data_IF_295939345876
#
_entry.id   IF_295939345876
#
_cell.length_a   1.000
_cell.length_b   1.000
_cell.length_c   1.000
_cell.angle_alpha   90.00
_cell.angle_beta   90.00
_cell.angle_gamma   90.00
#
_symmetry.space_group_name_H-M   'P 1'
#
loop_
_entity.id
_entity.type
_entity.pdbx_description
1 polymer ?
#
# COMPACT_ATOMS: atom_id res chain seq x y z
N UNK A 1 34.63 23.57 -55.41
CA UNK A 1 33.51 22.43 -54.76
C UNK A 1 34.85 22.06 -53.92
N UNK A 2 35.70 21.98 -53.27
CA UNK A 2 36.60 21.22 -52.12
C UNK A 2 35.57 21.97 -50.56
N UNK A 3 35.99 22.82 -50.83
CA UNK A 3 35.00 23.69 -49.13
C UNK A 3 33.60 22.82 -48.91
N UNK A 4 32.85 22.60 -49.69
CA UNK A 4 31.93 21.46 -49.51
C UNK A 4 31.91 20.36 -48.68
N UNK A 5 33.70 19.58 -48.97
CA UNK A 5 33.91 18.24 -48.45
C UNK A 5 34.00 18.37 -47.11
N UNK A 6 35.08 19.30 -46.74
CA UNK A 6 35.73 19.80 -45.80
C UNK A 6 34.84 20.47 -44.52
N UNK A 7 33.45 20.85 -44.96
CA UNK A 7 32.17 21.22 -44.36
C UNK A 7 31.85 19.94 -43.46
N UNK A 8 31.46 19.15 -44.50
CA UNK A 8 30.66 17.63 -44.23
C UNK A 8 31.92 17.03 -43.41
N UNK A 9 32.70 16.34 -43.21
CA UNK A 9 33.79 16.05 -42.54
C UNK A 9 33.74 16.46 -41.21
N UNK A 10 33.46 17.90 -41.07
CA UNK A 10 33.56 18.43 -39.88
C UNK A 10 32.21 18.26 -39.00
N UNK A 11 31.48 18.21 -39.58
CA UNK A 11 30.04 18.19 -39.34
C UNK A 11 29.88 16.72 -38.57
N UNK A 12 30.39 15.59 -39.92
CA UNK A 12 30.52 14.02 -39.22
C UNK A 12 31.18 13.94 -37.89
N UNK A 13 32.52 14.34 -38.10
CA UNK A 13 32.91 14.58 -36.73
C UNK A 13 32.33 14.96 -35.34
N UNK A 14 31.50 15.99 -35.72
CA UNK A 14 30.32 16.45 -34.49
C UNK A 14 29.40 16.19 -34.29
N UNK A 15 28.55 15.44 -34.95
CA UNK A 15 27.68 14.22 -35.13
C UNK A 15 28.31 13.11 -34.46
N UNK A 16 28.87 12.48 -34.53
CA UNK A 16 29.35 11.24 -34.24
C UNK A 16 30.01 11.94 -32.40
N UNK A 17 30.37 12.69 -32.44
CA UNK A 17 30.56 13.53 -30.53
C UNK A 17 29.45 13.50 -30.51
N UNK A 18 28.54 14.08 -30.99
CA UNK A 18 27.34 14.04 -30.25
C UNK A 18 26.49 12.73 -29.44
N UNK A 19 26.60 11.92 -30.92
CA UNK A 19 26.00 10.61 -31.19
C UNK A 19 26.75 9.60 -29.70
N UNK A 20 27.68 9.83 -29.71
CA UNK A 20 28.91 9.30 -27.86
C UNK A 20 28.93 9.57 -27.29
N UNK A 21 27.95 10.86 -26.98
CA UNK A 21 27.93 11.84 -25.88
C UNK A 21 26.17 11.25 -25.43
N UNK A 22 25.69 10.62 -26.49
CA UNK A 22 24.32 10.80 -26.22
C UNK A 22 24.10 8.77 -26.13
N UNK A 23 24.96 8.23 -26.54
CA UNK A 23 24.83 6.97 -26.15
C UNK A 23 25.84 6.55 -24.53
N UNK A 24 26.73 7.36 -24.37
CA UNK A 24 27.19 7.46 -23.08
C UNK A 24 26.42 7.89 -21.95
N UNK A 25 25.36 8.41 -22.56
CA UNK A 25 24.24 9.21 -21.16
C UNK A 25 23.03 8.25 -21.08
N UNK A 26 23.14 7.78 -21.98
CA UNK A 26 22.22 6.13 -21.91
C UNK A 26 22.45 5.12 -21.04
N UNK A 27 23.69 4.75 -21.26
CA UNK A 27 24.28 4.20 -20.65
C UNK A 27 24.68 4.34 -19.04
N UNK A 28 24.94 5.51 -18.79
CA UNK A 28 24.64 6.21 -17.21
C UNK A 28 23.71 6.31 -17.33
N UNK A 29 22.32 6.30 -17.97
CA UNK A 29 20.36 6.23 -17.00
C UNK A 29 20.32 4.46 -17.06
N UNK A 30 20.74 3.27 -17.71
CA UNK A 30 20.49 2.59 -17.69
C UNK A 30 21.87 1.41 -16.59
N UNK A 31 22.68 2.38 -16.14
CA UNK A 31 23.95 1.96 -15.04
C UNK A 31 22.62 2.27 -13.81
N UNK A 32 22.45 3.33 -13.53
CA UNK A 32 22.19 4.08 -12.54
C UNK A 32 20.63 3.43 -12.20
N UNK A 33 19.66 3.05 -13.21
CA UNK A 33 18.64 2.35 -12.77
C UNK A 33 18.67 0.78 -12.53
N UNK A 34 19.87 0.35 -12.91
CA UNK A 34 20.31 -1.46 -12.60
C UNK A 34 21.02 -0.98 -10.78
N UNK A 35 21.31 -0.05 -10.59
CA UNK A 35 22.36 0.12 -9.38
C UNK A 35 20.81 0.40 -8.47
N UNK A 36 20.14 1.36 -8.56
CA UNK A 36 19.27 1.50 -8.02
C UNK A 36 17.87 0.35 -7.85
N UNK A 37 17.92 -0.07 -9.01
CA UNK A 37 17.54 -2.18 -8.48
C UNK A 37 17.72 -2.90 -8.15
N UNK A 38 19.30 -3.03 -7.92
CA UNK A 38 20.31 -3.99 -6.70
C UNK A 38 19.73 -3.16 -5.77
N UNK A 39 20.34 -1.80 -5.24
CA UNK A 39 19.86 -0.98 -3.74
C UNK A 39 18.36 -2.01 -3.63
N UNK A 40 17.61 -1.80 -4.04
CA UNK A 40 16.23 -2.03 -3.43
C UNK A 40 16.08 -3.16 -3.40
N UNK A 41 16.97 -4.13 -4.29
CA UNK A 41 16.87 -5.54 -3.85
C UNK A 41 17.68 -6.00 -2.50
N UNK A 42 18.80 -5.39 -2.52
CA UNK A 42 19.11 -5.55 -1.11
C UNK A 42 18.49 -5.02 0.14
N UNK A 43 17.74 -3.86 0.26
CA UNK A 43 17.23 -3.34 1.07
C UNK A 43 15.91 -3.90 1.39
N UNK A 44 15.10 -4.76 0.71
CA UNK A 44 14.45 -5.61 1.00
C UNK A 44 14.16 -6.81 1.23
N UNK A 45 15.93 -7.65 1.32
CA UNK A 45 16.61 -8.48 1.56
C UNK A 45 16.66 -7.80 3.09
N UNK A 46 17.43 -6.99 3.27
CA UNK A 46 17.58 -6.74 4.31
C UNK A 46 16.59 -6.46 5.48
N UNK A 47 15.52 -5.94 5.37
CA UNK A 47 14.10 -6.28 5.56
C UNK A 47 13.79 -6.86 5.72
N UNK A 48 13.85 -8.05 4.63
CA UNK A 48 13.15 -9.57 4.39
C UNK A 48 13.90 -10.45 5.98
N UNK A 49 14.94 -9.96 5.93
CA UNK A 49 16.30 -11.31 6.62
C UNK A 49 15.93 -10.82 8.31
N UNK A 50 16.45 -9.61 8.58
CA UNK A 50 16.03 -9.15 9.89
C UNK A 50 14.76 -8.80 10.67
N UNK A 51 14.12 -8.31 10.05
CA UNK A 51 12.95 -7.90 10.82
C UNK A 51 11.51 -9.29 10.66
N UNK A 52 11.56 -9.88 9.50
CA UNK A 52 10.93 -11.06 9.57
C UNK A 52 10.84 -12.56 10.54
N UNK A 53 12.43 -12.36 10.26
CA UNK A 53 12.97 -13.77 10.83
C UNK A 53 13.00 -13.83 12.60
N UNK A 54 12.94 -12.50 13.45
CA UNK A 54 12.83 -11.93 14.04
C UNK A 54 11.41 -12.28 14.34
N UNK A 55 10.53 -11.77 13.65
CA UNK A 55 9.08 -11.77 13.85
C UNK A 55 8.20 -13.03 14.06
N UNK A 56 8.75 -14.14 13.27
CA UNK A 56 9.25 -15.18 12.96
C UNK A 56 9.18 -16.48 14.07
N UNK A 57 10.73 -15.99 15.26
CA UNK A 57 11.41 -16.72 16.22
C UNK A 57 10.56 -16.23 17.07
N UNK A 58 9.64 -15.04 17.40
CA UNK A 58 8.83 -14.51 18.19
C UNK A 58 7.19 -15.00 18.00
N UNK A 59 7.20 -15.50 16.96
CA UNK A 59 6.11 -16.26 16.77
C UNK A 59 5.59 -17.34 17.21
N UNK A 60 6.67 -18.39 17.26
CA UNK A 60 7.33 -19.46 17.65
C UNK A 60 7.52 -19.43 18.58
N UNK A 61 8.34 -18.97 19.35
CA UNK A 61 8.53 -19.15 20.94
C UNK A 61 6.69 -18.52 21.53
N UNK A 62 6.10 -17.70 21.52
CA UNK A 62 4.74 -17.34 21.89
C UNK A 62 3.96 -18.38 21.60
N UNK A 63 4.20 -19.12 20.72
CA UNK A 63 2.96 -19.96 20.45
C UNK A 63 3.48 -21.21 21.05
N UNK A 64 4.40 -21.70 21.48
CA UNK A 64 4.89 -22.68 22.79
C UNK A 64 4.83 -22.45 23.95
N UNK A 65 4.91 -21.24 24.23
CA UNK A 65 5.07 -20.18 25.73
C UNK A 65 3.20 -20.46 26.03
N UNK A 66 2.36 -19.98 25.09
CA UNK A 66 1.05 -20.27 25.40
C UNK A 66 0.34 -21.59 25.28
N UNK A 67 1.01 -22.40 24.14
CA UNK A 67 0.62 -23.93 24.59
C UNK A 67 0.71 -24.43 26.24
N UNK A 68 2.08 -24.34 26.37
CA UNK A 68 2.53 -24.68 27.88
C UNK A 68 1.50 -24.17 28.75
N UNK A 69 1.22 -22.63 28.70
CA UNK A 69 0.72 -21.99 29.87
C UNK A 69 -1.28 -22.58 29.77
N UNK A 70 -1.61 -22.75 28.42
CA UNK A 70 -2.68 -23.50 28.20
C UNK A 70 -3.27 -24.84 28.78
N UNK A 71 -2.03 -25.74 28.87
CA UNK A 71 -2.35 -26.85 29.45
C UNK A 71 -2.00 -26.65 31.12
N UNK A 72 -1.18 -25.84 31.47
CA UNK A 72 -0.84 -25.67 33.00
C UNK A 72 -2.27 -24.89 33.87
N UNK A 73 -3.30 -24.24 33.11
CA UNK A 73 -3.74 -23.57 33.84
C UNK A 73 -5.02 -24.42 34.41
N UNK A 74 -5.71 -25.34 33.34
CA UNK A 74 -6.72 -26.39 33.85
C UNK A 74 -7.37 -26.39 32.05
N UNK A 75 -8.01 -28.20 32.12
CA UNK A 75 -8.51 -28.60 30.88
C UNK A 75 -9.74 -27.80 30.63
N UNK A 76 -10.84 -27.06 31.43
CA UNK A 76 -11.69 -26.21 31.10
C UNK A 76 -11.35 -24.75 30.34
N UNK A 77 -10.19 -24.23 31.32
CA UNK A 77 -9.80 -22.81 30.10
C UNK A 77 -9.23 -23.59 28.86
N UNK A 78 -8.67 -24.29 28.53
CA UNK A 78 -8.17 -24.88 27.39
C UNK A 78 -9.41 -25.12 26.53
N UNK A 79 -10.08 -25.52 26.86
CA UNK A 79 -11.32 -26.36 25.66
C UNK A 79 -11.79 -24.60 25.14
N UNK A 80 -12.26 -24.05 25.83
CA UNK A 80 -12.45 -22.47 25.84
C UNK A 80 -11.88 -21.56 24.59
N UNK A 81 -10.44 -22.15 25.10
CA UNK A 81 -9.42 -21.19 24.36
C UNK A 81 -9.32 -21.53 22.73
N UNK A 82 -9.93 -22.97 22.41
CA UNK A 82 -9.51 -23.57 21.36
C UNK A 82 -10.54 -23.38 20.56
N UNK A 83 -11.76 -23.15 21.18
CA UNK A 83 -13.02 -22.64 20.51
C UNK A 83 -12.78 -21.50 19.95
N UNK A 84 -12.81 -20.50 20.58
CA UNK A 84 -12.48 -19.16 20.71
C UNK A 84 -11.25 -19.05 19.31
N UNK A 85 -10.37 -19.46 19.18
CA UNK A 85 -9.09 -19.67 18.01
C UNK A 85 -10.35 -19.74 16.82
N UNK A 86 -10.73 -20.96 16.48
CA UNK A 86 -11.70 -20.83 15.10
C UNK A 86 -12.52 -20.03 14.98
N UNK A 87 -13.27 -19.84 15.91
CA UNK A 87 -14.76 -18.44 15.98
C UNK A 87 -13.38 -16.92 15.47
N UNK A 88 -12.25 -16.57 15.99
CA UNK A 88 -11.95 -15.48 15.82
C UNK A 88 -11.16 -15.32 14.53
N UNK A 89 -10.97 -16.71 13.75
CA UNK A 89 -10.37 -16.82 12.71
C UNK A 89 -11.39 -16.38 11.65
N UNK A 90 -12.54 -16.89 11.78
CA UNK A 90 -13.82 -16.89 10.78
C UNK A 90 -14.24 -15.54 10.96
N UNK A 91 -14.47 -15.35 12.27
CA UNK A 91 -14.54 -13.32 12.14
C UNK A 91 -13.81 -12.36 11.42
N UNK A 92 -12.90 -12.32 11.68
CA UNK A 92 -11.44 -12.06 10.50
C UNK A 92 -11.68 -12.20 9.43
N UNK A 93 -12.07 -13.48 8.94
CA UNK A 93 -12.17 -13.98 7.37
C UNK A 93 -13.23 -13.29 6.75
N UNK A 94 -14.24 -13.30 7.63
CA UNK A 94 -15.96 -12.75 7.12
C UNK A 94 -15.46 -11.27 6.98
N UNK A 95 -14.84 -10.36 8.36
CA UNK A 95 -14.55 -9.33 7.96
C UNK A 95 -13.79 -8.62 7.06
N UNK A 96 -12.53 -9.31 6.72
CA UNK A 96 -11.59 -8.89 5.29
C UNK A 96 -12.31 -9.24 4.16
N UNK A 97 -13.47 -10.23 3.86
CA UNK A 97 -14.07 -10.26 2.53
C UNK A 97 -15.28 -9.25 2.59
N UNK A 98 -15.92 -8.78 3.52
CA UNK A 98 -16.89 -7.49 3.63
C UNK A 98 -16.48 -6.40 3.43
N UNK A 99 -14.92 -6.13 3.84
CA UNK A 99 -14.38 -4.85 3.74
C UNK A 99 -13.73 -4.43 2.84
N UNK A 100 -13.32 -5.92 2.07
CA UNK A 100 -12.04 -5.66 0.45
C UNK A 100 -13.01 -4.97 -0.21
N UNK A 101 -14.36 -5.02 -0.70
CA UNK A 101 -14.33 -4.16 -2.17
C UNK A 101 -15.07 -2.63 -1.74
N UNK A 102 -15.33 -2.55 -0.39
CA UNK A 102 -15.47 -1.29 0.08
C UNK A 102 -14.04 -0.30 0.54
N UNK A 103 -13.01 -0.94 0.71
CA UNK A 103 -11.80 -0.53 0.71
C UNK A 103 -11.22 -0.10 -0.67
N UNK A 104 -11.49 -1.12 -1.94
CA UNK A 104 -11.34 -0.70 -2.91
C UNK A 104 -11.92 0.35 -3.61
N UNK A 105 -12.49 -0.04 -3.48
CA UNK A 105 -13.79 1.46 -3.97
C UNK A 105 -13.33 2.93 -3.43
N UNK A 106 -13.06 3.07 -1.74
CA UNK A 106 -12.31 4.04 -1.27
C UNK A 106 -11.52 4.30 -1.72
N UNK A 107 -10.15 3.71 -2.28
CA UNK A 107 -8.98 3.67 -2.77
C UNK A 107 -9.11 4.24 -4.27
N UNK A 108 -10.17 3.70 -5.18
CA UNK A 108 -10.14 3.77 -6.27
C UNK A 108 -11.02 5.97 -6.32
N UNK A 109 -11.91 5.81 -5.21
CA UNK A 109 -12.07 7.54 -5.42
C UNK A 109 -10.80 8.70 -5.10
N UNK A 110 -10.15 8.08 -3.91
CA UNK A 110 -9.06 8.65 -3.46
C UNK A 110 -8.11 9.37 -4.75
N UNK A 111 -8.17 7.88 -5.36
CA UNK A 111 -7.19 8.22 -6.47
C UNK A 111 -7.76 9.20 -7.70
N UNK A 112 -9.21 9.14 -7.84
CA UNK A 112 -9.83 10.10 -9.30
C UNK A 112 -9.71 11.40 -8.35
N UNK A 113 -9.73 11.68 -7.05
CA UNK A 113 -9.77 13.01 -6.43
C UNK A 113 -8.27 13.24 -6.80
N UNK A 114 -7.29 12.47 -6.06
CA UNK A 114 -5.89 13.12 -6.55
C UNK A 114 -5.61 13.07 -8.29
N UNK A 115 -6.27 12.66 -9.03
CA UNK A 115 -6.09 12.88 -10.43
C UNK A 115 -6.64 14.42 -10.62
N UNK A 116 -7.50 14.28 -10.35
CA UNK A 116 -8.05 15.83 -10.49
C UNK A 116 -7.38 17.00 -10.02
N UNK A 117 -7.12 16.72 -8.85
CA UNK A 117 -6.30 17.60 -8.24
C UNK A 117 -4.74 17.83 -8.92
N UNK A 118 -3.87 16.78 -9.00
CA UNK A 118 -2.67 17.03 -10.20
C UNK A 118 -3.31 17.74 -11.50
N UNK A 119 -4.26 17.68 -11.99
CA UNK A 119 -4.32 17.73 -13.65
C UNK A 119 -4.63 19.40 -12.76
N UNK A 120 -5.31 19.88 -12.18
CA UNK A 120 -5.17 21.50 -11.37
C UNK A 120 -4.03 21.92 -11.33
N UNK A 121 -3.51 21.59 -10.87
CA UNK A 121 -1.84 21.75 -10.31
C UNK A 121 -0.89 21.75 -11.76
N UNK A 122 -1.26 20.94 -12.81
CA UNK A 122 -0.05 21.01 -14.12
C UNK A 122 -1.06 21.96 -14.98
N UNK A 123 -1.76 22.29 -14.66
CA UNK A 123 -2.41 23.11 -15.69
C UNK A 123 -3.29 24.85 -14.82
N UNK A 124 -2.07 24.66 -13.87
CA UNK A 124 -2.39 26.36 -12.93
C UNK A 124 -2.39 27.38 -13.92
N UNK A 125 -1.87 27.47 -15.25
CA UNK A 125 -1.96 29.01 -15.97
C UNK A 125 -3.36 29.21 -16.59
N UNK A 126 -3.75 27.56 -17.26
CA UNK A 126 -4.90 27.84 -17.81
C UNK A 126 -6.36 27.70 -16.81
N UNK A 127 -5.81 26.96 -15.47
CA UNK A 127 -7.25 27.19 -14.82
C UNK A 127 -7.76 28.78 -14.57
N UNK A 128 -6.58 29.50 -14.29
CA UNK A 128 -6.24 31.05 -14.11
C UNK A 128 -6.62 31.52 -14.72
N UNK A 129 -6.26 31.13 -16.28
CA UNK A 129 -6.50 32.20 -16.85
C UNK A 129 -8.50 32.19 -17.28
N UNK A 130 -8.65 30.63 -17.17
CA UNK A 130 -10.43 30.02 -17.84
C UNK A 130 -11.96 31.16 -16.66
N UNK A 131 -10.95 31.64 -15.47
CA UNK A 131 -11.21 31.37 -14.01
C UNK A 131 -11.92 29.95 -13.36
N UNK A 132 -11.32 29.09 -13.76
CA UNK A 132 -12.19 27.58 -14.07
C UNK A 132 -12.06 27.11 -12.36
N UNK A 133 -11.32 27.67 -11.54
CA UNK A 133 -11.07 27.33 -9.99
C UNK A 133 -12.19 26.59 -9.41
N UNK A 134 -13.65 27.78 -9.18
CA UNK A 134 -14.64 26.20 -8.85
C UNK A 134 -15.01 25.76 -9.35
N UNK A 135 -14.88 25.33 -10.62
CA UNK A 135 -15.58 23.80 -11.11
C UNK A 135 -14.60 23.22 -10.77
N UNK A 136 -13.33 22.98 -10.72
CA UNK A 136 -12.71 22.22 -10.20
C UNK A 136 -12.71 21.68 -8.52
N UNK A 137 -12.94 22.85 -7.91
CA UNK A 137 -13.17 22.64 -6.53
C UNK A 137 -14.58 22.02 -6.16
N UNK A 138 -15.39 22.22 -6.92
CA UNK A 138 -16.68 21.22 -6.60
C UNK A 138 -16.40 20.12 -7.61
N UNK A 139 -15.97 19.91 -8.42
CA UNK A 139 -15.52 18.21 -9.16
C UNK A 139 -14.66 17.28 -8.22
N UNK A 140 -13.68 18.11 -7.28
CA UNK A 140 -13.01 17.59 -6.22
C UNK A 140 -14.12 17.16 -4.73
N UNK A 141 -15.04 17.88 -4.62
CA UNK A 141 -15.74 17.88 -3.84
C UNK A 141 -16.87 16.83 -3.73
N UNK A 142 -17.21 17.04 -4.63
CA UNK A 142 -18.12 15.78 -5.22
C UNK A 142 -17.72 14.69 -5.44
N UNK A 143 -16.14 13.93 -6.13
CA UNK A 143 -15.84 12.83 -5.40
C UNK A 143 -15.46 12.77 -4.56
N UNK A 144 -14.94 13.15 -2.73
CA UNK A 144 -15.02 13.08 -1.64
C UNK A 144 -15.94 12.73 -1.35
N UNK A 145 -16.97 13.65 -1.93
CA UNK A 145 -18.59 12.87 -1.01
C UNK A 145 -18.74 11.57 -0.88
N UNK A 146 -18.39 11.14 -2.43
CA UNK A 146 -18.50 9.63 -2.36
C UNK A 146 -17.67 8.81 -2.38
N UNK A 147 -16.48 8.88 -1.56
CA UNK A 147 -15.50 8.40 -0.85
C UNK A 147 -16.01 8.36 0.76
N UNK A 148 -16.43 9.65 1.21
CA UNK A 148 -16.78 9.63 2.71
C UNK A 148 -18.34 8.34 2.89
N UNK A 149 -19.06 8.11 1.86
CA UNK A 149 -19.89 7.50 2.22
C UNK A 149 -19.95 6.23 2.02
N UNK A 150 -18.58 5.68 1.11
CA UNK A 150 -17.37 4.46 1.26
C UNK A 150 -17.36 4.04 2.42
N UNK A 151 -16.55 5.42 2.86
CA UNK A 151 -15.82 5.03 4.20
C UNK A 151 -16.84 4.77 5.41
N UNK A 152 -18.15 5.49 5.37
CA UNK A 152 -18.63 5.34 6.84
C UNK A 152 -19.26 3.99 6.57
N UNK A 153 -19.53 3.43 5.83
CA UNK A 153 -19.91 1.96 5.06
C UNK A 153 -19.10 1.51 5.81
N UNK A 154 -18.06 1.12 4.91
CA UNK A 154 -16.86 0.37 5.55
C UNK A 154 -16.54 0.19 7.10
N UNK A 155 -16.55 1.27 7.51
CA UNK A 155 -16.21 1.67 9.19
C UNK A 155 -17.40 1.02 9.99
N UNK A 156 -18.38 0.98 9.86
CA UNK A 156 -19.98 0.82 10.39
C UNK A 156 -19.72 -1.06 10.58
N UNK A 157 -19.50 -1.55 9.01
CA UNK A 157 -19.47 -3.29 9.22
C UNK A 157 -18.42 -3.46 9.97
N UNK A 158 -16.97 -2.75 10.03
CA UNK A 158 -16.19 -3.24 10.77
C UNK A 158 -16.43 -3.08 12.27
N UNK A 159 -16.54 -1.69 12.48
CA UNK A 159 -17.25 -1.83 14.22
C UNK A 159 -18.60 -2.74 14.47
N UNK A 160 -18.92 -2.51 13.74
CA UNK A 160 -20.53 -3.81 14.23
C UNK A 160 -20.09 -5.16 14.28
N UNK A 161 -19.05 -5.67 13.79
CA UNK A 161 -18.50 -6.89 13.50
C UNK A 161 -17.58 -7.03 14.86
N UNK A 162 -16.37 -6.17 14.89
CA UNK A 162 -15.67 -5.84 16.28
C UNK A 162 -16.31 -6.03 17.44
N UNK A 163 -17.73 -5.28 17.87
CA UNK A 163 -17.96 -5.34 18.65
C UNK A 163 -18.83 -6.52 19.00
N UNK A 164 -19.61 -6.93 18.23
CA UNK A 164 -20.17 -8.37 18.16
C UNK A 164 -19.17 -9.40 19.04
N UNK A 165 -17.97 -9.14 18.00
CA UNK A 165 -16.67 -10.62 18.65
C UNK A 165 -16.56 -10.12 20.25
N UNK A 166 -15.99 -8.66 20.35
CA UNK A 166 -15.79 -8.52 22.10
C UNK A 166 -17.12 -8.93 22.83
N UNK A 167 -18.28 -8.92 22.63
CA UNK A 167 -19.57 -9.63 23.21
C UNK A 167 -19.64 -10.85 23.45
N UNK A 168 -19.33 -11.64 22.58
CA UNK A 168 -19.11 -12.96 22.25
C UNK A 168 -18.06 -13.47 23.34
N UNK A 169 -16.49 -12.68 23.36
CA UNK A 169 -15.59 -13.08 24.12
C UNK A 169 -15.51 -12.72 25.63
N UNK A 170 -16.67 -11.58 26.22
CA UNK A 170 -16.85 -11.42 27.27
C UNK A 170 -17.98 -12.42 28.11
N UNK A 171 -18.69 -12.57 27.07
CA UNK A 171 -19.62 -13.66 27.57
C UNK A 171 -18.80 -15.34 27.53
N UNK A 172 -17.93 -15.41 27.10
CA UNK A 172 -16.80 -17.11 27.46
C UNK A 172 -16.25 -17.08 28.53
N UNK A 173 -15.51 -15.39 28.71
CA UNK A 173 -14.83 -15.13 30.09
C UNK A 173 -15.53 -15.35 31.21
N UNK A 174 -16.77 -14.68 30.83
CA UNK A 174 -17.91 -14.95 32.34
C UNK A 174 -18.22 -16.06 32.46
N UNK A 175 -18.54 -17.50 31.53
CA UNK A 175 -18.85 -18.68 31.70
C UNK A 175 -17.52 -19.53 32.10
N UNK A 176 -16.72 -18.86 31.52
CA UNK A 176 -15.31 -19.86 32.15
C UNK A 176 -15.06 -19.34 33.41
N UNK A 177 -15.67 -18.51 34.13
CA UNK A 177 -15.31 -18.28 35.64
C UNK A 177 -16.12 -18.74 36.65
N UNK A 178 -17.55 -19.08 36.02
CA UNK A 178 -18.57 -19.75 36.33
C UNK A 178 -18.27 -21.36 36.59
#
# INVERSE_FOLDING_TARGET
MAYRRAQGARVGVLVRGKNLRAEARTDYRNLNSRISGCSKNVAQIEDGIGDKIGMLARGVTVFIASAIIAFAFSWRITLVCIMDGPVSAITMAIMSRLSSPSMQAMMSVSGEAGAIAEEAVMNVKTVAACNGQRHMVKKYEQQLKKGMSYAIRYSFINGFCEGFMFFVLYLFYAAAFL
#
